data_IF_661907572513
#
_entry.id   IF_661907572513
#
_cell.length_a   1.000
_cell.length_b   1.000
_cell.length_c   1.000
_cell.angle_alpha   90.00
_cell.angle_beta   90.00
_cell.angle_gamma   90.00
#
_symmetry.space_group_name_H-M   'P 1'
#
loop_
_entity.id
_entity.type
_entity.pdbx_description
1 polymer ?
#
# COMPACT_ATOMS: atom_id res chain seq x y z
N UNK A 1 -6.23 -5.38 10.09
CA UNK A 1 -7.37 -3.85 9.41
C UNK A 1 -7.10 -2.91 10.14
N UNK A 2 -7.39 -2.25 9.00
CA UNK A 2 -7.18 -0.75 8.57
C UNK A 2 -8.46 0.24 9.29
N UNK A 3 -8.34 1.33 9.92
CA UNK A 3 -9.67 1.96 9.65
C UNK A 3 -9.34 4.09 9.33
N UNK A 4 -9.70 4.48 8.87
CA UNK A 4 -9.46 5.96 8.61
C UNK A 4 -10.63 6.98 9.16
N UNK A 5 -10.35 7.77 10.53
CA UNK A 5 -11.61 8.57 11.15
C UNK A 5 -11.83 9.39 10.19
N UNK A 6 -13.14 10.29 10.50
CA UNK A 6 -13.16 11.94 9.78
C UNK A 6 -12.47 12.72 9.83
N UNK A 7 -11.59 12.73 10.41
CA UNK A 7 -10.25 13.74 11.16
C UNK A 7 -9.02 13.58 10.09
N UNK A 8 -8.60 11.67 9.69
CA UNK A 8 -7.96 11.83 8.45
C UNK A 8 -7.09 10.77 9.33
N UNK A 9 -7.18 10.56 10.37
CA UNK A 9 -6.33 10.01 11.46
C UNK A 9 -6.68 8.57 11.15
N UNK A 10 -5.39 7.46 10.85
CA UNK A 10 -5.11 6.28 11.19
C UNK A 10 -5.40 5.23 11.80
N UNK A 11 -5.55 4.42 12.09
CA UNK A 11 -5.67 3.14 13.17
C UNK A 11 -5.41 2.31 12.24
N UNK A 12 -4.80 1.11 13.08
CA UNK A 12 -4.69 -0.40 12.89
C UNK A 12 -4.91 -1.08 14.12
N UNK A 13 -5.65 -2.71 13.59
CA UNK A 13 -5.44 -3.57 14.40
C UNK A 13 -5.59 -4.76 14.33
N UNK A 14 -5.49 -5.83 15.04
CA UNK A 14 -5.85 -6.95 14.34
C UNK A 14 -4.31 -7.84 14.73
N UNK A 15 -4.65 -9.11 14.30
CA UNK A 15 -3.09 -10.09 14.22
C UNK A 15 -1.63 -9.13 13.10
N UNK A 16 -0.66 -9.04 14.25
CA UNK A 16 0.46 -8.68 13.91
C UNK A 16 1.38 -9.28 12.81
N UNK A 17 2.63 -9.03 12.41
CA UNK A 17 3.53 -9.65 11.85
C UNK A 17 5.09 -9.32 11.92
N UNK A 18 6.12 -10.58 11.54
CA UNK A 18 7.31 -9.80 11.98
C UNK A 18 7.86 -8.97 10.78
N UNK A 19 6.98 -8.36 10.26
CA UNK A 19 7.08 -7.11 8.70
C UNK A 19 6.62 -6.34 8.67
N UNK A 20 5.93 -5.40 10.38
CA UNK A 20 5.26 -4.34 10.57
C UNK A 20 3.91 -4.07 10.02
N UNK A 21 2.96 -4.65 9.23
CA UNK A 21 1.64 -4.43 8.81
C UNK A 21 0.81 -4.05 9.54
N UNK A 22 1.33 -4.04 10.94
CA UNK A 22 0.53 -2.62 11.71
C UNK A 22 1.03 -1.06 11.69
N UNK A 23 1.85 -0.92 11.38
CA UNK A 23 2.59 0.36 10.80
C UNK A 23 3.26 0.73 12.07
N UNK A 24 3.26 0.32 13.48
CA UNK A 24 3.47 1.02 14.71
C UNK A 24 5.57 0.87 15.37
N UNK A 25 5.89 0.73 13.86
CA UNK A 25 7.58 1.06 14.37
C UNK A 25 8.31 -0.26 14.65
N UNK A 26 8.06 -0.74 15.56
CA UNK A 26 8.68 -1.97 16.10
C UNK A 26 8.61 -3.51 15.69
N UNK A 27 9.32 -4.64 15.81
CA UNK A 27 9.12 -5.55 16.19
C UNK A 27 8.51 -6.80 16.72
N UNK A 28 6.99 -5.92 16.76
CA UNK A 28 6.02 -6.37 17.44
C UNK A 28 4.76 -7.87 16.77
N UNK A 29 5.44 -8.32 16.49
CA UNK A 29 4.82 -10.35 16.52
C UNK A 29 3.86 -9.79 17.80
N UNK A 30 3.22 -8.99 18.23
CA UNK A 30 1.90 -8.89 19.39
C UNK A 30 0.83 -8.60 18.52
N UNK A 31 -0.41 -9.34 18.79
CA UNK A 31 -1.79 -9.00 18.17
C UNK A 31 -2.11 -7.69 19.18
N UNK A 32 -2.33 -6.53 18.23
CA UNK A 32 -3.24 -5.47 18.59
C UNK A 32 -5.11 -5.61 18.86
N UNK A 33 -4.98 -5.58 19.78
CA UNK A 33 -6.89 -6.32 20.34
C UNK A 33 -7.67 -4.94 20.21
N UNK A 34 -7.21 -3.94 20.05
CA UNK A 34 -7.80 -2.62 19.83
C UNK A 34 -7.14 -1.68 18.85
N UNK A 35 -7.90 -1.16 18.17
CA UNK A 35 -7.37 0.05 17.32
C UNK A 35 -6.66 0.86 18.03
N UNK A 36 -5.35 1.09 17.35
CA UNK A 36 -4.23 2.00 17.88
C UNK A 36 -3.91 2.75 16.77
N UNK A 37 -3.65 4.50 17.04
CA UNK A 37 -3.54 4.84 15.82
C UNK A 37 -1.78 4.89 15.76
N UNK A 38 -1.83 5.21 14.03
CA UNK A 38 -0.19 5.04 14.02
C UNK A 38 0.02 6.36 13.60
N UNK A 39 0.89 6.28 14.73
CA UNK A 39 1.48 7.87 15.06
C UNK A 39 2.43 8.42 13.99
N UNK A 40 3.43 7.47 13.34
CA UNK A 40 4.29 8.15 12.08
C UNK A 40 2.94 8.61 11.25
N UNK A 41 2.12 8.57 11.08
CA UNK A 41 0.87 9.53 9.84
C UNK A 41 0.14 11.07 10.62
N UNK A 42 0.88 10.80 12.35
CA UNK A 42 0.41 12.23 12.83
C UNK A 42 0.26 13.40 11.76
N UNK A 43 -0.75 14.09 11.38
CA UNK A 43 -0.38 15.11 10.60
C UNK A 43 -0.60 14.89 9.39
N UNK A 44 -0.52 13.71 8.78
CA UNK A 44 -0.90 13.38 7.51
C UNK A 44 -2.57 13.21 7.16
N UNK A 45 -3.20 13.80 6.00
CA UNK A 45 -4.98 13.97 6.21
C UNK A 45 -4.87 12.65 5.44
N UNK A 46 -5.40 11.52 5.56
CA UNK A 46 -5.70 10.26 4.99
C UNK A 46 -6.83 10.33 4.46
N UNK A 47 -7.54 9.95 3.07
CA UNK A 47 -8.38 9.85 2.49
C UNK A 47 -8.88 8.24 2.57
N UNK A 48 -7.86 7.25 2.19
CA UNK A 48 -8.46 5.88 2.19
C UNK A 48 -7.02 5.16 2.19
N UNK A 49 -7.43 3.84 2.66
CA UNK A 49 -6.39 3.07 3.26
C UNK A 49 -6.71 1.73 2.98
N UNK A 50 -6.43 0.58 2.47
CA UNK A 50 -6.29 -0.25 2.15
C UNK A 50 -5.49 -1.46 2.61
N UNK A 51 -5.71 -2.35 3.30
CA UNK A 51 -5.25 -3.86 3.93
C UNK A 51 -5.36 -4.89 3.00
N UNK A 52 -3.79 -5.33 2.50
CA UNK A 52 -3.68 -6.54 2.01
C UNK A 52 -3.41 -7.69 2.94
N UNK A 53 -3.01 -8.84 2.56
CA UNK A 53 -2.68 -9.90 3.92
C UNK A 53 -1.43 -9.80 4.27
N UNK A 54 -0.35 -9.37 3.83
CA UNK A 54 0.73 -9.10 4.67
C UNK A 54 1.34 -7.58 4.95
N UNK A 55 0.59 -6.65 3.96
CA UNK A 55 0.65 -5.32 3.62
C UNK A 55 0.20 -4.50 3.80
N UNK A 56 -0.02 -2.62 4.00
CA UNK A 56 -1.16 -1.75 4.13
C UNK A 56 -0.70 -0.73 3.30
N UNK A 57 -1.75 -0.06 2.71
CA UNK A 57 -1.61 1.28 1.84
C UNK A 57 -2.41 1.89 2.64
N UNK A 58 -2.01 3.05 2.27
CA UNK A 58 -2.68 4.60 2.90
C UNK A 58 -2.45 5.29 1.25
N UNK A 59 -3.72 5.73 1.04
CA UNK A 59 -3.83 7.27 0.44
C UNK A 59 -4.29 8.30 1.13
N UNK A 60 -3.38 9.57 0.52
CA UNK A 60 -3.45 11.04 1.89
C UNK A 60 -4.73 11.68 0.56
N UNK A 61 -4.94 12.66 0.93
CA UNK A 61 -6.08 13.83 0.23
C UNK A 61 -5.58 14.54 -0.71
N UNK A 62 -3.90 14.42 -0.62
CA UNK A 62 -3.03 15.07 -1.72
C UNK A 62 -2.81 14.01 -3.09
N UNK A 63 -2.69 12.68 -2.54
CA UNK A 63 -3.09 11.56 -3.77
C UNK A 63 -1.58 10.84 -3.86
N UNK A 64 -0.64 11.25 -2.44
CA UNK A 64 0.54 10.53 -2.31
C UNK A 64 0.01 9.29 -1.28
N UNK A 65 1.08 8.04 -1.93
CA UNK A 65 0.83 6.68 -1.67
C UNK A 65 1.98 6.61 -0.17
N UNK A 66 1.48 5.56 0.78
CA UNK A 66 2.45 5.12 1.72
C UNK A 66 2.11 3.76 1.61
N UNK A 67 2.96 2.61 1.96
CA UNK A 67 3.39 1.63 2.02
C UNK A 67 4.02 0.97 3.05
N UNK A 68 3.56 0.19 4.12
CA UNK A 68 4.22 -0.57 5.08
C UNK A 68 3.67 -2.02 5.17
N UNK A 69 4.81 -2.76 6.09
CA UNK A 69 4.34 -4.77 5.65
C UNK A 69 5.57 -4.86 5.37
N UNK A 70 5.22 -6.29 4.66
CA UNK A 70 6.10 -7.33 4.32
C UNK A 70 6.39 -6.29 2.80
N UNK A 71 7.66 -6.91 2.81
CA UNK A 71 8.22 -5.95 1.57
C UNK A 71 8.85 -7.24 0.08
N UNK A 72 8.91 -8.71 1.03
CA UNK A 72 9.76 -9.56 -0.07
C UNK A 72 9.53 -10.39 -1.52
N UNK A 73 8.02 -9.36 -1.91
CA UNK A 73 7.43 -9.79 -3.58
C UNK A 73 7.44 -8.02 -4.01
N UNK A 74 8.27 -7.28 -3.63
CA UNK A 74 7.96 -5.83 -3.85
C UNK A 74 6.78 -5.32 -3.42
N UNK A 75 5.48 -5.71 -2.79
CA UNK A 75 4.32 -5.46 -3.28
C UNK A 75 4.20 -3.93 -2.11
N UNK A 76 5.46 -3.15 -1.35
CA UNK A 76 5.14 -1.93 -0.94
C UNK A 76 6.02 -0.96 -2.13
N UNK A 77 6.50 -1.65 -3.26
CA UNK A 77 6.81 -0.51 -3.98
C UNK A 77 8.10 0.59 -4.07
N UNK A 78 8.59 -0.24 -3.27
CA UNK A 78 9.59 1.01 -3.10
C UNK A 78 11.91 0.86 -3.97
N UNK A 79 11.40 -0.57 -4.79
CA UNK A 79 12.40 -0.79 -5.04
C UNK A 79 13.42 -1.81 -4.75
N UNK A 80 13.00 -2.53 -3.64
CA UNK A 80 13.50 -3.36 -2.56
C UNK A 80 12.96 -4.09 -2.57
N UNK A 81 13.17 -5.55 -1.62
CA UNK A 81 12.03 -6.76 -0.87
C UNK A 81 12.36 -6.44 0.69
N UNK A 82 12.72 -5.22 0.99
CA UNK A 82 12.50 -4.78 2.46
C UNK A 82 11.42 -4.92 3.56
N UNK A 83 11.22 -5.18 4.40
CA UNK A 83 10.05 -5.05 5.15
C UNK A 83 9.87 -3.33 5.72
N UNK A 84 8.80 -3.26 6.01
CA UNK A 84 8.21 -1.56 6.74
C UNK A 84 7.65 -1.57 7.27
N UNK A 85 8.60 -1.27 8.98
CA UNK A 85 7.59 -1.30 9.87
C UNK A 85 6.78 -0.04 10.05
N UNK A 86 7.03 0.94 9.10
CA UNK A 86 6.14 2.17 9.71
C UNK A 86 5.71 2.71 8.05
N UNK A 87 4.95 3.29 7.90
CA UNK A 87 4.46 4.15 6.86
C UNK A 87 5.47 4.58 6.27
N UNK A 88 6.00 4.37 4.79
CA UNK A 88 6.99 5.08 4.00
C UNK A 88 6.29 5.61 2.87
N UNK A 89 6.69 6.65 2.07
CA UNK A 89 6.50 7.11 0.71
C UNK A 89 6.62 6.08 -0.06
N UNK A 90 5.76 5.70 -1.85
CA UNK A 90 6.02 5.22 -2.39
C UNK A 90 6.32 6.19 -3.60
N UNK A 91 7.95 6.41 -3.50
CA UNK A 91 8.74 7.36 -4.00
C UNK A 91 8.32 7.09 -5.80
N UNK A 92 8.35 6.36 -6.22
CA UNK A 92 7.91 5.77 -7.66
C UNK A 92 6.87 6.50 -8.71
N UNK A 93 5.80 6.97 -7.04
CA UNK A 93 4.64 7.48 -7.39
C UNK A 93 4.48 9.26 -7.39
N UNK A 94 5.63 9.66 -6.91
CA UNK A 94 5.81 10.78 -6.83
C UNK A 94 5.29 11.41 -7.86
N UNK A 95 4.25 12.78 -7.71
CA UNK A 95 4.06 13.35 -8.70
C UNK A 95 2.76 12.93 -9.29
N UNK A 96 2.11 11.50 -9.07
CA UNK A 96 1.21 11.29 -9.66
C UNK A 96 0.06 11.29 -8.58
N UNK A 97 -1.03 12.42 -9.01
CA UNK A 97 -1.96 11.77 -8.54
C UNK A 97 -2.86 10.95 -8.25
N UNK A 98 -3.13 9.97 -7.43
CA UNK A 98 -3.42 8.68 -6.96
C UNK A 98 -5.24 9.19 -6.65
N UNK A 99 -6.07 8.52 -6.67
CA UNK A 99 -7.58 8.58 -6.90
C UNK A 99 -7.77 7.31 -6.09
N UNK A 100 -7.46 6.05 -6.01
CA UNK A 100 -7.54 4.93 -5.68
C UNK A 100 -6.39 3.76 -5.26
N UNK A 101 -6.41 2.91 -4.41
CA UNK A 101 -5.30 1.81 -3.83
C UNK A 101 -6.09 1.04 -3.56
N UNK A 102 -5.39 -0.21 -3.90
CA UNK A 102 -5.94 -1.68 -3.76
C UNK A 102 -5.28 -2.66 -3.18
N UNK A 103 -5.00 -3.34 -2.62
CA UNK A 103 -4.25 -3.88 -1.67
C UNK A 103 -4.20 -5.51 -1.68
N UNK A 104 -3.87 -6.73 -2.53
CA UNK A 104 -4.16 -8.06 -2.32
C UNK A 104 -3.08 -8.63 -1.71
N UNK A 105 -3.13 -10.12 -1.69
CA UNK A 105 -2.38 -10.54 -0.43
C UNK A 105 -1.22 -10.62 -1.05
N UNK A 106 0.09 -10.48 -2.14
CA UNK A 106 1.29 -9.70 -2.62
C UNK A 106 1.19 -8.89 -3.38
N UNK A 107 0.33 -8.20 -4.06
CA UNK A 107 0.08 -7.17 -4.93
C UNK A 107 -0.39 -6.55 -4.72
N UNK A 108 -0.04 -4.99 -5.20
CA UNK A 108 -0.96 -3.25 -4.86
C UNK A 108 -1.10 -2.95 -6.10
N UNK A 109 -2.22 -2.34 -6.14
CA UNK A 109 -2.53 -1.72 -7.46
C UNK A 109 -3.28 -0.09 -6.80
N UNK A 110 -2.28 0.98 -8.00
CA UNK A 110 -3.38 2.22 -7.84
C UNK A 110 -3.83 3.18 -9.53
N UNK A 111 -4.54 3.43 -8.80
CA UNK A 111 -5.49 4.67 -10.50
C UNK A 111 -5.43 5.68 -9.91
N UNK A 112 -4.36 6.94 -10.75
CA UNK A 112 -4.67 8.31 -11.10
C UNK A 112 -5.64 8.72 -11.16
N UNK A 113 -5.74 10.17 -11.05
CA UNK A 113 -7.05 10.44 -11.05
C UNK A 113 -7.38 10.74 -12.88
N UNK A 114 -6.18 10.77 -13.59
CA UNK A 114 -6.33 10.60 -14.81
C UNK A 114 -6.72 9.33 -15.44
N UNK A 115 -7.02 8.36 -14.98
CA UNK A 115 -6.97 7.01 -15.45
C UNK A 115 -6.45 5.81 -15.39
N UNK A 116 -5.35 6.02 -15.66
CA UNK A 116 -3.62 5.59 -15.43
C UNK A 116 -3.58 4.64 -14.17
N UNK A 117 -3.55 3.52 -14.51
CA UNK A 117 -3.61 2.33 -13.54
C UNK A 117 -2.02 1.80 -13.41
N UNK A 118 -1.69 1.25 -11.97
CA UNK A 118 -0.34 0.82 -11.53
C UNK A 118 -0.52 -0.34 -10.94
N UNK A 119 0.66 -0.98 -10.50
CA UNK A 119 0.73 -2.52 -10.35
C UNK A 119 1.99 -2.72 -10.04
N UNK A 120 2.06 -3.30 -9.10
CA UNK A 120 3.44 -3.75 -8.23
C UNK A 120 2.97 -5.30 -7.41
N UNK A 121 4.47 -5.95 -7.01
CA UNK A 121 4.17 -6.90 -6.17
C UNK A 121 4.49 -8.47 -7.13
N UNK A 122 4.10 -9.38 -6.24
CA UNK A 122 4.48 -10.76 -7.04
C UNK A 122 3.79 -11.09 -7.75
N UNK A 123 5.01 -11.47 -9.13
CA UNK A 123 4.07 -12.03 -10.34
C UNK A 123 2.93 -13.22 -10.34
N UNK A 124 3.41 -13.63 -9.58
CA UNK A 124 2.39 -14.82 -9.24
C UNK A 124 1.02 -14.94 -9.08
N UNK A 125 1.13 -14.10 -8.47
CA UNK A 125 -0.43 -12.87 -8.22
C UNK A 125 -1.07 -11.91 -8.37
N UNK A 126 -0.85 -12.56 -10.17
CA UNK A 126 -1.86 -12.26 -10.93
C UNK A 126 -2.23 -10.68 -11.69
N UNK A 127 -0.98 -10.20 -11.25
CA UNK A 127 -0.77 -8.45 -11.86
C UNK A 127 -1.62 -8.35 -13.63
N UNK A 128 -1.06 -9.20 -14.08
CA UNK A 128 -2.20 -9.05 -15.44
C UNK A 128 -0.89 -8.26 -16.20
N UNK A 129 -0.03 -8.21 -16.14
CA UNK A 129 1.08 -7.34 -16.95
C UNK A 129 2.07 -8.52 -18.00
N UNK A 130 1.77 -9.61 -17.98
CA UNK A 130 2.63 -10.64 -18.55
C UNK A 130 4.42 -10.99 -18.36
N UNK A 131 4.55 -10.40 -16.76
CA UNK A 131 5.77 -10.48 -16.80
C UNK A 131 5.54 -11.69 -16.21
N UNK A 132 7.61 -12.18 -15.96
CA UNK A 132 7.82 -13.31 -15.31
C UNK A 132 8.71 -12.94 -14.11
N UNK A 133 8.72 -11.80 -13.47
CA UNK A 133 9.45 -11.42 -12.76
C UNK A 133 8.66 -10.68 -11.37
N UNK A 134 8.75 -10.34 -10.19
CA UNK A 134 8.13 -9.63 -9.28
C UNK A 134 8.26 -8.19 -9.68
N UNK A 135 7.31 -6.87 -9.16
CA UNK A 135 7.69 -6.03 -9.41
C UNK A 135 7.82 -5.35 -8.03
N UNK A 136 9.00 -4.65 -8.35
CA UNK A 136 9.30 -4.07 -6.89
C UNK A 136 8.88 -2.42 -7.07
N UNK A 137 8.31 -1.87 -8.23
CA UNK A 137 8.59 -0.46 -8.14
C UNK A 137 7.02 -0.71 -8.95
N UNK A 138 6.29 0.56 -8.68
CA UNK A 138 4.63 0.66 -9.56
C UNK A 138 5.06 0.77 -10.85
N UNK A 139 4.80 -0.48 -11.97
CA UNK A 139 4.61 -0.42 -13.22
C UNK A 139 3.09 0.14 -13.89
N UNK A 140 3.28 0.83 -14.95
CA UNK A 140 2.25 1.19 -15.28
C UNK A 140 1.42 0.13 -16.65
N UNK A 141 0.55 0.29 -16.21
CA UNK A 141 -0.90 -0.38 -17.26
C UNK A 141 -0.57 0.20 -18.76
N UNK A 142 -0.45 -0.64 -19.58
CA UNK A 142 -1.12 -0.15 -20.95
C UNK A 142 -2.05 0.24 -21.41
N UNK A 143 -2.15 1.88 -21.35
CA UNK A 143 -3.43 2.55 -21.83
C UNK A 143 -4.45 2.10 -22.81
N UNK A 144 -3.98 1.23 -23.34
CA UNK A 144 -4.80 0.18 -25.08
C UNK A 144 -5.70 -1.13 -24.67
N UNK A 145 -5.27 -1.09 -23.27
CA UNK A 145 -5.90 -2.40 -22.93
C UNK A 145 -6.91 -2.27 -21.13
N UNK A 146 -6.96 -1.11 -21.11
CA UNK A 146 -7.92 -1.15 -20.17
C UNK A 146 -8.81 0.16 -20.55
N UNK A 147 -9.93 -0.13 -20.30
CA UNK A 147 -11.08 0.39 -19.84
C UNK A 147 -11.98 -0.06 -18.27
N UNK A 148 -10.85 0.66 -17.56
CA UNK A 148 -11.45 0.34 -15.93
C UNK A 148 -12.48 1.11 -15.69
N UNK A 149 -13.70 1.15 -15.64
CA UNK A 149 -14.59 1.77 -15.10
C UNK A 149 -14.67 0.39 -13.28
N UNK A 150 -14.06 1.46 -12.87
CA UNK A 150 -13.44 0.99 -11.10
C UNK A 150 -15.32 1.61 -10.71
#
# INVERSE_FOLDING_TARGET
SLVVSSAGDVYSFGPGSNCGKLGHGEFEDTNQLTPKVIEALAGVKVRAVAAGLFHSLVLTEHGAVYSFGQGEFGQLGHGDEECQYTPKAVEALRGVKVSSITAGSRTSLAVAVNGVAYGWGCEDARLGLGLTEDQLTPLQYPTEQLCVKV
#
